data_IF_224742591858
#
_entry.id   IF_224742591858
#
_cell.length_a   1.000
_cell.length_b   1.000
_cell.length_c   1.000
_cell.angle_alpha   90.00
_cell.angle_beta   90.00
_cell.angle_gamma   90.00
#
_symmetry.space_group_name_H-M   'P 1'
#
loop_
_entity.id
_entity.type
_entity.pdbx_description
1 polymer ?
#
# COMPACT_ATOMS: atom_id res chain seq x y z
N UNK A 1 20.91 -43.64 23.96
CA UNK A 1 20.04 -43.19 23.44
C UNK A 1 19.62 -42.19 22.79
N UNK A 2 19.82 -41.47 21.91
CA UNK A 2 19.92 -39.81 21.04
C UNK A 2 18.35 -38.75 21.23
N UNK A 3 18.37 -37.99 22.20
CA UNK A 3 17.64 -37.13 21.63
C UNK A 3 17.93 -36.56 21.08
N UNK A 4 17.11 -35.87 19.85
CA UNK A 4 16.94 -35.32 18.46
C UNK A 4 16.13 -34.04 18.86
N UNK A 5 17.29 -33.26 19.18
CA UNK A 5 16.51 -32.04 19.38
C UNK A 5 16.06 -31.23 18.00
N UNK A 6 14.96 -31.06 17.77
CA UNK A 6 13.75 -30.32 17.19
C UNK A 6 14.40 -29.01 16.70
N UNK A 7 15.31 -28.91 16.48
CA UNK A 7 16.18 -27.68 15.68
C UNK A 7 14.99 -26.27 14.88
N UNK A 8 14.07 -25.85 15.66
CA UNK A 8 13.23 -24.65 14.48
C UNK A 8 13.85 -24.32 14.04
N UNK A 9 13.29 -24.45 12.50
CA UNK A 9 14.23 -23.54 11.74
C UNK A 9 13.78 -21.97 11.68
N UNK A 10 14.68 -21.23 11.50
CA UNK A 10 13.94 -19.79 11.97
C UNK A 10 12.88 -19.33 10.41
N UNK A 11 12.00 -18.87 10.35
CA UNK A 11 11.37 -18.26 9.16
C UNK A 11 11.98 -17.77 8.12
N UNK A 12 11.96 -18.44 7.11
CA UNK A 12 12.77 -17.88 5.76
C UNK A 12 11.76 -17.09 5.56
N UNK A 13 12.21 -15.52 5.52
CA UNK A 13 11.77 -14.57 4.77
C UNK A 13 12.00 -14.82 3.33
N UNK A 14 10.77 -15.96 3.10
CA UNK A 14 10.64 -15.75 1.27
C UNK A 14 9.54 -14.56 1.31
N UNK A 15 10.36 -13.58 0.93
CA UNK A 15 9.75 -12.38 0.20
C UNK A 15 10.37 -11.74 -0.66
N UNK A 16 10.00 -11.44 -1.98
CA UNK A 16 9.30 -10.50 -2.57
C UNK A 16 8.19 -10.78 -3.29
N UNK A 17 7.13 -10.01 -2.36
CA UNK A 17 6.02 -9.75 -2.58
C UNK A 17 5.99 -8.33 -2.69
N UNK A 18 5.98 -8.01 -4.27
CA UNK A 18 5.91 -6.45 -4.98
C UNK A 18 5.26 -5.82 -3.94
N UNK A 19 5.85 -4.81 -3.78
CA UNK A 19 5.72 -3.98 -2.39
C UNK A 19 4.04 -2.98 -3.29
N UNK A 20 3.38 -2.75 -2.27
CA UNK A 20 2.72 -2.15 -2.39
C UNK A 20 2.46 -0.41 -3.08
N UNK A 21 2.23 0.10 -3.85
CA UNK A 21 2.06 1.04 -4.25
C UNK A 21 1.41 2.49 -4.13
N UNK A 22 0.62 1.94 -3.17
CA UNK A 22 -0.49 2.76 -2.32
C UNK A 22 -0.50 2.98 -1.27
N UNK A 23 -0.63 3.76 -0.22
CA UNK A 23 -0.89 3.39 1.12
C UNK A 23 -1.27 4.49 2.02
N UNK A 24 -2.05 4.56 3.06
CA UNK A 24 -2.77 5.01 3.79
C UNK A 24 -2.59 5.06 5.06
N UNK A 25 -2.22 6.14 5.58
CA UNK A 25 -1.50 6.90 7.40
C UNK A 25 -2.45 7.15 7.80
N UNK A 26 -2.52 7.43 8.84
CA UNK A 26 -3.28 7.64 10.30
C UNK A 26 -2.66 9.11 10.62
N UNK A 27 -1.36 9.33 10.76
CA UNK A 27 -1.04 11.05 11.40
C UNK A 27 0.31 11.22 10.08
N UNK A 28 0.68 12.28 10.36
CA UNK A 28 2.22 12.74 10.11
C UNK A 28 2.72 13.41 11.44
N UNK A 29 3.66 12.68 11.70
CA UNK A 29 4.68 14.06 12.52
C UNK A 29 5.51 14.62 11.81
N UNK A 30 5.88 16.00 12.46
CA UNK A 30 7.53 16.00 12.21
C UNK A 30 8.29 16.27 13.13
N UNK A 31 9.46 15.72 13.45
CA UNK A 31 10.61 16.04 14.01
C UNK A 31 11.64 17.24 13.60
N UNK A 32 11.55 18.19 13.94
CA UNK A 32 12.15 19.94 13.54
C UNK A 32 13.21 19.46 13.77
N UNK A 33 13.96 18.88 14.52
CA UNK A 33 15.36 18.29 14.93
C UNK A 33 15.98 18.07 14.22
N UNK A 34 15.10 17.06 13.14
CA UNK A 34 15.66 15.71 12.17
C UNK A 34 15.22 16.41 10.76
N UNK A 35 14.75 17.21 10.91
CA UNK A 35 14.10 17.73 9.53
C UNK A 35 13.75 16.97 8.71
N UNK A 36 13.08 15.72 9.34
CA UNK A 36 12.06 14.38 8.84
C UNK A 36 10.81 14.50 9.24
N UNK A 37 9.43 14.08 8.22
CA UNK A 37 8.39 13.91 8.84
C UNK A 37 8.44 11.85 8.67
N UNK A 38 7.06 11.73 9.61
CA UNK A 38 6.90 10.26 9.53
C UNK A 38 5.80 9.91 9.85
N UNK A 39 5.53 8.82 8.92
CA UNK A 39 4.00 8.46 8.68
C UNK A 39 3.64 7.47 10.06
N UNK A 40 2.38 7.35 11.14
CA UNK A 40 2.24 6.36 11.97
C UNK A 40 1.20 5.52 11.06
N UNK A 41 0.87 4.52 11.81
CA UNK A 41 -0.42 3.58 11.69
C UNK A 41 -0.19 3.63 9.72
N UNK A 42 1.30 3.21 9.01
CA UNK A 42 0.63 3.14 8.02
C UNK A 42 0.21 1.76 7.03
N UNK A 43 -0.90 1.41 6.25
CA UNK A 43 -1.34 0.36 5.73
C UNK A 43 -1.24 0.47 4.26
N UNK A 44 -0.71 -0.82 3.69
CA UNK A 44 -1.02 -0.59 1.91
C UNK A 44 -2.40 -0.90 1.80
N UNK A 45 -2.91 -0.26 0.50
CA UNK A 45 -3.95 -0.96 -0.01
C UNK A 45 -3.67 -0.96 -1.62
N UNK A 46 -5.08 -1.78 -2.46
CA UNK A 46 -4.75 -2.14 -3.41
C UNK A 46 -6.05 -0.76 -4.21
N UNK A 47 -5.04 -0.64 -5.38
CA UNK A 47 -5.88 0.22 -6.37
C UNK A 47 -6.75 0.35 -6.89
N UNK A 48 -7.83 -1.00 -6.39
CA UNK A 48 -9.52 -1.35 -6.48
C UNK A 48 -9.99 -0.61 -5.26
N UNK A 49 -9.44 -0.78 -4.32
CA UNK A 49 -9.65 0.04 -2.87
C UNK A 49 -9.77 1.85 -3.12
N UNK A 50 -8.78 1.99 -3.62
CA UNK A 50 -8.26 3.19 -3.90
C UNK A 50 -9.53 4.12 -4.98
N UNK A 51 -9.74 3.21 -5.79
CA UNK A 51 -10.56 3.65 -6.67
C UNK A 51 -12.29 3.33 -6.34
N UNK A 52 -12.10 2.33 -5.31
CA UNK A 52 -13.69 2.67 -5.11
C UNK A 52 -13.91 3.48 -3.51
N UNK A 53 -13.39 3.79 -2.92
CA UNK A 53 -13.52 4.22 -1.86
C UNK A 53 -12.28 5.25 -1.80
N UNK A 54 -11.78 5.67 -2.05
CA UNK A 54 -10.26 6.68 -2.11
C UNK A 54 -11.14 8.06 -1.93
N UNK A 55 -11.88 8.62 -2.93
CA UNK A 55 -12.45 9.72 -3.05
C UNK A 55 -13.74 9.61 -3.61
N UNK A 56 -14.55 10.98 -3.27
CA UNK A 56 -15.66 11.59 -3.49
C UNK A 56 -15.79 11.16 -5.60
N UNK A 57 -17.08 11.36 -5.67
CA UNK A 57 -16.85 11.21 -7.17
C UNK A 57 -17.12 12.10 -7.61
N UNK A 58 -17.17 13.76 -7.18
CA UNK A 58 -16.72 14.97 -7.56
C UNK A 58 -15.05 15.08 -8.02
N UNK A 59 -14.63 14.08 -6.95
CA UNK A 59 -13.13 13.90 -7.32
C UNK A 59 -12.34 13.15 -8.36
N UNK A 60 -13.40 12.08 -8.77
CA UNK A 60 -12.87 11.04 -9.93
C UNK A 60 -13.46 11.47 -11.19
N UNK A 61 -11.97 11.70 -12.01
CA UNK A 61 -12.33 12.51 -13.25
C UNK A 61 -12.17 11.01 -14.68
N UNK A 62 -12.67 10.44 -15.48
CA UNK A 62 -12.38 9.87 -16.20
C UNK A 62 -12.12 10.45 -17.80
N UNK A 63 -10.58 10.77 -18.55
CA UNK A 63 -10.47 11.08 -19.48
C UNK A 63 -9.91 10.22 -20.97
N UNK A 64 -11.63 10.60 -21.24
CA UNK A 64 -11.72 9.76 -22.78
C UNK A 64 -10.51 9.19 -23.45
N UNK A 65 -9.96 10.72 -24.05
CA UNK A 65 -8.54 10.96 -24.77
C UNK A 65 -7.49 10.02 -25.00
N UNK A 66 -7.17 9.98 -23.45
CA UNK A 66 -6.19 9.38 -22.84
C UNK A 66 -6.26 7.65 -22.48
N UNK A 67 -7.51 7.58 -22.01
CA UNK A 67 -7.65 6.60 -21.37
C UNK A 67 -7.72 6.20 -19.94
N UNK A 68 -7.55 7.44 -19.00
CA UNK A 68 -6.88 7.28 -17.95
C UNK A 68 -8.36 7.83 -16.56
N UNK A 69 -8.00 7.42 -15.57
CA UNK A 69 -9.12 7.89 -14.35
C UNK A 69 -8.15 8.89 -13.38
N UNK A 70 -8.55 9.93 -13.43
CA UNK A 70 -7.80 10.93 -11.97
C UNK A 70 -8.60 11.49 -10.62
N UNK A 71 -7.71 10.69 -9.68
CA UNK A 71 -8.40 10.74 -8.43
C UNK A 71 -7.56 11.96 -7.66
N UNK A 72 -8.24 12.49 -6.86
CA UNK A 72 -8.03 13.82 -6.44
C UNK A 72 -7.28 15.08 -7.53
N UNK A 73 -7.15 14.77 -8.43
CA UNK A 73 -6.34 15.99 -9.22
C UNK A 73 -5.11 15.25 -9.58
N UNK A 74 -4.56 14.48 -8.58
CA UNK A 74 -2.98 13.91 -8.57
C UNK A 74 -2.33 12.45 -8.98
N UNK A 75 -3.56 11.96 -8.92
CA UNK A 75 -3.14 10.12 -8.71
C UNK A 75 -3.98 9.76 -10.22
N UNK A 76 -2.85 9.38 -11.14
CA UNK A 76 -3.38 9.22 -12.53
C UNK A 76 -3.36 7.27 -12.71
N UNK A 77 -4.46 6.85 -13.41
CA UNK A 77 -4.79 5.68 -13.10
C UNK A 77 -5.22 5.30 -14.87
N UNK A 78 -4.39 4.40 -15.49
CA UNK A 78 -4.87 3.61 -16.78
C UNK A 78 -5.76 2.83 -16.36
N UNK A 79 -7.29 3.17 -16.96
CA UNK A 79 -8.45 2.54 -17.52
C UNK A 79 -8.88 2.70 -18.59
N UNK A 80 -9.59 1.20 -18.72
CA UNK A 80 -10.95 1.61 -20.03
C UNK A 80 -12.06 1.99 -19.32
N UNK A 81 -12.54 2.45 -20.10
CA UNK A 81 -13.72 3.43 -20.11
C UNK A 81 -14.96 2.28 -19.53
N UNK A 82 -15.04 1.28 -20.18
CA UNK A 82 -16.40 0.27 -19.63
C UNK A 82 -15.74 -0.39 -18.64
N UNK A 83 -14.53 -0.42 -18.22
CA UNK A 83 -14.22 -0.68 -16.56
C UNK A 83 -14.35 0.67 -15.39
N UNK A 84 -14.06 1.93 -15.91
CA UNK A 84 -14.26 2.80 -15.54
C UNK A 84 -15.83 3.24 -15.26
N UNK A 85 -16.61 2.64 -15.65
CA UNK A 85 -18.30 3.01 -15.68
C UNK A 85 -18.89 1.98 -15.03
N UNK A 86 -18.07 0.71 -15.03
CA UNK A 86 -18.62 -0.33 -13.94
C UNK A 86 -18.03 -0.28 -12.41
N UNK A 87 -17.09 0.14 -12.22
CA UNK A 87 -16.85 1.05 -11.28
C UNK A 87 -17.47 2.01 -10.61
N UNK A 88 -18.25 2.90 -11.89
CA UNK A 88 -18.96 4.07 -10.99
C UNK A 88 -19.95 3.79 -10.76
N UNK A 89 -21.06 2.52 -11.65
CA UNK A 89 -22.00 2.37 -11.29
C UNK A 89 -22.16 1.37 -9.71
N UNK A 90 -21.10 0.33 -9.50
CA UNK A 90 -21.01 -0.46 -8.07
C UNK A 90 -20.86 0.66 -7.32
N UNK A 91 -19.76 2.26 -7.27
CA UNK A 91 -20.11 2.66 -5.83
C UNK A 91 -20.96 3.60 -5.80
N UNK A 92 -21.78 3.76 -6.85
CA UNK A 92 -23.31 4.77 -6.61
C UNK A 92 -24.43 3.28 -5.99
N UNK A 93 -24.14 2.31 -6.58
CA UNK A 93 -25.19 1.31 -6.50
C UNK A 93 -24.89 0.71 -4.55
N UNK A 94 -23.70 0.90 -4.19
CA UNK A 94 -23.26 0.66 -2.53
C UNK A 94 -23.90 2.08 -1.78
N UNK A 95 -23.48 3.01 -2.32
CA UNK A 95 -23.66 3.89 -1.47
C UNK A 95 -25.65 4.34 -1.22
N UNK A 96 -26.03 4.41 -2.12
CA UNK A 96 -27.88 4.36 -2.31
C UNK A 96 -28.06 2.77 -1.69
N UNK A 97 -27.37 1.89 -1.20
CA UNK A 97 -27.70 0.60 -0.59
C UNK A 97 -27.17 0.74 0.55
N UNK A 98 -25.89 1.38 1.41
CA UNK A 98 -25.77 2.26 3.08
C UNK A 98 -26.75 2.95 3.16
N UNK A 99 -27.22 4.01 2.15
CA UNK A 99 -28.35 5.26 2.68
C UNK A 99 -29.65 4.71 3.06
N UNK A 100 -30.12 3.71 2.29
CA UNK A 100 -31.15 3.22 2.69
C UNK A 100 -31.06 2.29 3.89
N UNK A 101 -30.29 1.22 4.02
CA UNK A 101 -29.99 1.22 5.37
C UNK A 101 -29.63 1.91 6.47
N UNK A 102 -29.28 2.95 6.29
CA UNK A 102 -28.81 4.17 7.42
C UNK A 102 -30.13 4.57 7.69
N UNK A 103 -31.41 4.78 7.20
CA UNK A 103 -32.74 5.39 7.31
C UNK A 103 -33.74 4.34 7.41
N UNK A 104 -33.18 3.00 6.83
CA UNK A 104 -34.22 1.78 7.44
C UNK A 104 -33.69 0.58 7.75
N UNK A 105 -33.00 0.02 8.75
CA UNK A 105 -31.93 -0.49 9.08
C UNK A 105 -32.31 -1.93 9.21
N UNK A 106 -33.67 -2.16 9.30
CA UNK A 106 -35.06 -3.49 9.38
C UNK A 106 -35.64 -3.48 7.96
N UNK A 107 -34.78 -3.01 6.66
CA UNK A 107 -35.23 -3.59 5.33
C UNK A 107 -34.84 -4.64 5.19
N UNK A 108 -34.83 -5.73 5.05
CA UNK A 108 -34.92 -7.04 4.90
C UNK A 108 -34.48 -7.17 3.40
N UNK A 109 -35.01 -6.50 1.94
CA UNK A 109 -34.85 -6.57 0.42
C UNK A 109 -32.95 -6.23 0.67
N UNK A 110 -33.41 -4.11 1.39
CA UNK A 110 -31.85 -3.74 0.75
C UNK A 110 -30.71 -4.30 1.59
N UNK A 111 -31.16 -5.25 2.87
CA UNK A 111 -29.84 -5.86 3.50
C UNK A 111 -29.45 -6.89 2.50
N UNK A 112 -30.15 -7.69 2.23
CA UNK A 112 -30.10 -9.09 0.97
C UNK A 112 -28.66 -8.23 0.03
N UNK A 113 -29.45 -7.44 -0.69
CA UNK A 113 -28.66 -6.64 -1.64
C UNK A 113 -27.35 -6.01 -1.50
N UNK A 114 -27.14 -5.32 -0.14
CA UNK A 114 -25.90 -5.26 0.11
C UNK A 114 -25.47 -6.55 0.42
N UNK A 115 -25.45 -7.40 1.68
CA UNK A 115 -25.03 -8.43 1.13
C UNK A 115 -24.08 -8.72 0.08
N UNK A 116 -25.44 -9.01 -1.06
CA UNK A 116 -24.41 -8.86 -2.72
C UNK A 116 -23.64 -8.55 -2.88
N UNK A 117 -23.31 -6.88 -2.94
CA UNK A 117 -22.87 -5.57 -3.26
C UNK A 117 -21.35 -6.15 -2.48
N UNK A 118 -21.77 -6.22 -1.06
CA UNK A 118 -20.35 -6.98 -0.64
C UNK A 118 -19.28 -7.67 -1.16
N UNK A 119 -19.85 -9.18 -1.15
CA UNK A 119 -19.63 -10.00 -2.00
C UNK A 119 -18.86 -9.35 -3.25
N UNK A 120 -19.60 -9.03 -4.14
CA UNK A 120 -19.01 -8.44 -5.25
C UNK A 120 -17.97 -7.50 -5.17
N UNK A 121 -18.01 -6.78 -4.51
CA UNK A 121 -16.24 -6.10 -3.72
C UNK A 121 -15.80 -6.25 -3.83
N UNK A 122 -15.65 -7.78 -2.51
CA UNK A 122 -14.79 -8.73 -2.10
C UNK A 122 -13.65 -9.01 -3.28
N UNK A 123 -15.09 -9.65 -4.20
CA UNK A 123 -14.58 -10.32 -5.56
C UNK A 123 -13.48 -9.10 -6.39
N UNK A 124 -14.13 -7.89 -6.40
CA UNK A 124 -13.22 -6.90 -7.35
C UNK A 124 -12.08 -6.64 -6.21
N UNK A 125 -11.99 -6.67 -4.74
CA UNK A 125 -10.72 -6.04 -3.82
C UNK A 125 -9.63 -7.34 -3.97
N UNK A 126 -10.10 -8.60 -4.45
CA UNK A 126 -9.44 -9.83 -4.13
C UNK A 126 -8.81 -9.92 -6.04
N UNK A 127 -9.14 -9.39 -6.85
CA UNK A 127 -8.95 -8.96 -7.80
C UNK A 127 -7.06 -8.92 -8.71
N UNK A 128 -5.96 -9.53 -8.71
CA UNK A 128 -4.79 -9.02 -8.90
C UNK A 128 -5.08 -8.26 -10.26
N UNK A 129 -3.96 -7.09 -9.89
CA UNK A 129 -3.97 -6.19 -10.86
C UNK A 129 -3.13 -6.84 -11.85
N UNK A 130 -3.17 -6.85 -12.94
CA UNK A 130 -2.07 -7.55 -14.10
C UNK A 130 -0.63 -7.66 -13.60
N UNK A 131 0.08 -8.25 -13.33
CA UNK A 131 1.55 -8.17 -12.92
C UNK A 131 2.99 -7.53 -13.87
N UNK A 132 1.93 -8.30 -15.43
CA UNK A 132 3.10 -7.95 -16.48
C UNK A 132 3.44 -6.41 -16.78
N UNK A 133 3.27 -5.68 -15.74
CA UNK A 133 3.68 -3.83 -15.70
C UNK A 133 5.03 -4.36 -15.57
N UNK A 134 6.00 -3.65 -16.76
CA UNK A 134 7.53 -3.48 -16.97
C UNK A 134 7.65 -2.48 -14.89
N UNK A 135 6.94 -1.92 -14.88
CA UNK A 135 7.09 -0.77 -13.99
C UNK A 135 6.88 -1.30 -12.30
N UNK A 136 7.55 -2.56 -12.16
CA UNK A 136 7.51 -3.02 -11.47
C UNK A 136 8.69 -2.38 -10.15
N UNK A 137 7.88 -1.27 -9.35
CA UNK A 137 8.67 -0.41 -8.10
C UNK A 137 9.03 -1.23 -7.53
N UNK A 138 10.27 -1.93 -6.89
CA UNK A 138 11.19 -2.22 -5.59
C UNK A 138 11.01 -0.84 -4.61
N UNK A 139 9.57 -0.44 -4.25
CA UNK A 139 9.46 0.18 -2.41
C UNK A 139 9.88 -0.72 -1.77
N UNK A 140 10.92 -0.39 -0.89
CA UNK A 140 11.52 -1.51 0.21
C UNK A 140 11.08 -1.09 1.16
N UNK A 141 10.56 -2.00 2.43
CA UNK A 141 9.61 -1.71 3.24
C UNK A 141 9.88 -0.50 4.64
N UNK A 142 11.12 -0.03 4.40
CA UNK A 142 11.26 1.26 4.78
C UNK A 142 11.70 2.68 3.75
N UNK A 143 11.04 3.69 4.06
CA UNK A 143 11.05 4.93 2.92
C UNK A 143 10.66 6.09 3.86
N UNK A 144 11.54 6.91 3.50
CA UNK A 144 12.02 8.39 4.04
C UNK A 144 10.98 9.16 3.14
N UNK A 145 10.21 10.25 3.67
CA UNK A 145 9.66 11.02 2.99
C UNK A 145 10.38 12.07 2.48
N UNK A 146 11.17 12.05 1.26
CA UNK A 146 12.11 12.99 0.75
C UNK A 146 11.08 14.00 0.19
N UNK A 147 11.32 15.49 0.51
CA UNK A 147 10.66 16.97 -0.15
C UNK A 147 11.54 16.66 -1.68
N UNK A 148 10.44 17.04 -2.58
CA UNK A 148 11.06 17.35 -4.03
C UNK A 148 12.38 18.20 -4.16
N UNK A 149 12.60 18.91 -3.28
CA UNK A 149 13.73 20.13 -3.08
C UNK A 149 15.12 19.59 -2.85
N UNK A 150 15.29 17.80 -1.99
CA UNK A 150 16.00 17.09 -1.09
C UNK A 150 16.08 15.96 -1.90
N UNK A 151 15.88 15.49 -2.92
CA UNK A 151 15.59 14.38 -3.67
C UNK A 151 17.67 13.83 -4.04
N UNK A 152 18.28 14.54 -4.37
CA UNK A 152 19.66 14.31 -4.10
C UNK A 152 20.47 14.42 -3.14
N UNK A 153 19.91 14.67 -1.55
CA UNK A 153 20.73 14.05 -0.73
C UNK A 153 20.71 12.61 -0.30
N UNK A 154 21.36 11.74 -0.65
CA UNK A 154 21.21 10.74 0.15
C UNK A 154 22.59 11.11 1.51
N UNK A 155 21.79 10.50 2.68
CA UNK A 155 22.71 10.81 3.52
C UNK A 155 23.42 9.59 4.23
N UNK A 156 24.89 10.40 4.06
CA UNK A 156 26.11 8.69 4.25
C UNK A 156 26.27 7.79 5.32
N UNK A 157 25.04 8.11 5.99
CA UNK A 157 25.58 7.58 7.56
C UNK A 157 24.43 6.44 7.73
N UNK A 158 23.42 6.08 6.35
CA UNK A 158 22.57 5.14 6.63
C UNK A 158 23.92 3.55 5.77
N UNK A 159 25.13 4.02 5.40
CA UNK A 159 26.10 2.75 4.89
C UNK A 159 26.85 2.37 6.20
N UNK A 160 26.78 2.83 7.58
CA UNK A 160 27.57 2.63 8.50
C UNK A 160 26.84 2.13 9.33
N UNK A 161 25.90 1.21 9.43
CA UNK A 161 25.35 0.35 10.65
C UNK A 161 25.07 -1.07 9.93
N UNK A 162 25.96 -1.33 8.75
CA UNK A 162 26.05 -2.95 8.08
C UNK A 162 27.57 -3.57 7.91
N UNK A 163 28.60 -2.47 8.73
CA UNK A 163 29.86 -2.99 8.86
C UNK A 163 30.30 -2.66 10.02
N UNK A 164 29.97 -3.02 11.22
CA UNK A 164 30.48 -3.47 12.31
C UNK A 164 30.20 -4.37 13.67
N UNK A 165 30.31 -5.65 12.63
CA UNK A 165 30.23 -6.55 13.39
C UNK A 165 31.57 -7.88 13.05
N UNK A 166 32.79 -7.78 12.63
CA UNK A 166 33.84 -8.75 12.56
C UNK A 166 34.94 -7.38 12.77
N UNK A 167 35.61 -7.55 13.83
CA UNK A 167 37.51 -7.20 13.68
C UNK A 167 38.16 -6.82 15.25
N UNK A 168 37.34 -7.09 16.25
CA UNK A 168 38.37 -6.88 17.20
C UNK A 168 38.54 -8.32 18.03
N UNK A 169 40.13 -8.50 17.56
CA UNK A 169 41.17 -9.59 18.14
C UNK A 169 42.38 -8.93 17.72
N UNK A 170 42.88 -8.26 17.83
CA UNK A 170 44.35 -7.73 17.80
C UNK A 170 44.54 -7.85 19.88
N UNK A 171 45.93 -8.75 19.78
CA UNK A 171 46.69 -8.75 20.10
C UNK A 171 47.79 -9.59 20.98
N UNK A 172 49.01 -10.13 20.81
CA UNK A 172 50.06 -9.33 20.64
C UNK A 172 51.35 -10.60 20.84
N UNK A 173 53.00 -10.08 20.42
CA UNK A 173 53.94 -11.01 20.45
C UNK A 173 54.31 -12.17 20.83
N UNK A 174 55.67 -12.17 19.78
CA UNK A 174 56.69 -11.43 19.60
C UNK A 174 58.08 -12.31 18.84
N UNK A 175 58.47 -11.55 18.78
CA UNK A 175 59.59 -11.23 17.49
C UNK A 175 60.87 -11.95 17.70
N UNK A 176 61.35 -12.71 16.77
CA UNK A 176 63.09 -13.13 16.68
C UNK A 176 63.11 -14.47 16.87
#
# INVERSE_FOLDING_TARGET
>A
MKEIAAQARPPTMDNPSTPAIFYVYQEIFSLREANKAFLTNVSSISLWALLLFGASDSNIKYFDTLGVCVIDGWIFVRIDQPTFQVLHDLRHAFHDCLWRRYKDPMNKANNAALDDLRELIKEVLETPLDVDDPTQNRLVDSGVIVSPEHANYVDPSMNEMEYSVEDELIEEDDAV
#
